data_IF_447389143472
#
_entry.id   IF_447389143472
#
_cell.length_a   1.000
_cell.length_b   1.000
_cell.length_c   1.000
_cell.angle_alpha   90.00
_cell.angle_beta   90.00
_cell.angle_gamma   90.00
#
_symmetry.space_group_name_H-M   'P 1'
#
loop_
_entity.id
_entity.type
_entity.pdbx_description
1 polymer ?
#
# COMPACT_ATOMS: atom_id res chain seq x y z
N UNK A 1 -16.05 40.31 -51.94
CA UNK A 1 -17.54 39.68 -51.72
C UNK A 1 -17.57 39.00 -49.98
N UNK A 2 -18.55 39.96 -49.11
CA UNK A 2 -17.92 39.49 -47.78
C UNK A 2 -19.46 38.93 -47.34
N UNK A 3 -18.90 37.91 -46.75
CA UNK A 3 -20.28 36.68 -46.24
C UNK A 3 -20.72 37.65 -45.36
N UNK A 4 -22.39 37.82 -44.83
CA UNK A 4 -22.84 38.14 -44.09
C UNK A 4 -22.86 37.17 -42.90
N UNK A 5 -22.62 37.57 -41.68
CA UNK A 5 -23.24 36.68 -39.86
C UNK A 5 -24.16 37.10 -39.70
N UNK A 6 -24.61 35.76 -39.27
CA UNK A 6 -25.95 36.13 -38.70
C UNK A 6 -25.59 36.52 -36.77
N UNK A 7 -26.75 38.05 -36.85
CA UNK A 7 -26.78 38.12 -35.31
C UNK A 7 -27.43 37.22 -34.51
N UNK A 8 -26.86 37.12 -33.74
CA UNK A 8 -27.23 36.79 -32.26
C UNK A 8 -28.64 37.58 -31.26
N UNK A 9 -29.50 37.20 -31.13
CA UNK A 9 -30.38 37.78 -29.97
C UNK A 9 -30.08 37.58 -28.71
N UNK A 10 -30.26 38.68 -27.39
CA UNK A 10 -29.83 37.95 -26.03
C UNK A 10 -30.86 37.49 -25.41
N UNK A 11 -30.69 36.54 -25.14
CA UNK A 11 -32.04 36.35 -23.94
C UNK A 11 -31.87 36.85 -22.43
N UNK A 12 -32.57 36.82 -21.48
CA UNK A 12 -32.68 37.31 -20.42
C UNK A 12 -32.14 36.33 -19.12
N UNK A 13 -31.72 36.60 -18.47
CA UNK A 13 -30.66 36.06 -17.11
C UNK A 13 -32.19 35.21 -16.09
N UNK A 14 -32.02 34.36 -15.35
CA UNK A 14 -33.32 33.37 -14.67
C UNK A 14 -32.28 33.89 -13.48
N UNK A 15 -32.84 34.45 -12.18
CA UNK A 15 -32.59 34.42 -10.94
C UNK A 15 -32.84 32.91 -10.47
N UNK A 16 -32.35 33.04 -9.26
CA UNK A 16 -32.01 31.93 -8.22
C UNK A 16 -33.12 31.50 -7.32
N UNK A 17 -33.60 30.46 -6.85
CA UNK A 17 -33.76 29.77 -6.22
C UNK A 17 -33.44 28.47 -5.71
N UNK A 18 -33.36 27.92 -4.27
CA UNK A 18 -32.31 26.53 -3.90
C UNK A 18 -33.63 25.19 -3.74
N UNK A 19 -33.00 24.17 -4.04
CA UNK A 19 -33.87 23.06 -3.57
C UNK A 19 -33.54 22.78 -2.22
N UNK A 20 -35.20 22.98 -1.42
CA UNK A 20 -35.55 22.39 -0.13
C UNK A 20 -34.22 21.48 0.39
N UNK A 21 -34.33 21.16 1.85
CA UNK A 21 -34.17 20.24 2.59
C UNK A 21 -35.25 19.09 2.50
N UNK A 22 -34.91 18.25 2.48
CA UNK A 22 -35.41 16.47 2.56
C UNK A 22 -34.92 15.84 3.46
N UNK A 23 -35.74 15.53 4.65
CA UNK A 23 -35.24 14.58 5.32
C UNK A 23 -34.76 12.89 4.58
N UNK A 24 -33.31 12.97 5.14
CA UNK A 24 -33.15 11.51 5.10
C UNK A 24 -33.42 10.19 5.84
N UNK A 25 -34.48 9.83 4.96
CA UNK A 25 -35.47 8.93 6.49
C UNK A 25 -34.27 7.64 6.35
N UNK A 26 -33.86 7.39 7.68
CA UNK A 26 -32.98 6.18 7.66
C UNK A 26 -33.39 5.04 7.62
N UNK A 27 -33.11 3.96 6.62
CA UNK A 27 -33.62 2.87 6.15
C UNK A 27 -32.72 1.82 7.88
N UNK A 28 -33.67 1.37 8.06
CA UNK A 28 -33.39 0.04 9.38
C UNK A 28 -33.09 -0.99 8.27
N UNK A 29 -31.65 -1.44 8.17
CA UNK A 29 -31.47 -2.56 7.34
C UNK A 29 -31.46 -3.27 8.46
N UNK A 30 -32.25 -4.38 8.54
CA UNK A 30 -32.05 -5.69 9.72
C UNK A 30 -30.92 -6.68 9.23
N UNK A 31 -29.49 -6.25 9.80
CA UNK A 31 -28.73 -7.46 9.99
C UNK A 31 -29.26 -8.68 10.46
N UNK A 32 -30.13 -9.82 9.51
CA UNK A 32 -30.16 -11.17 10.35
C UNK A 32 -28.75 -11.72 10.39
N UNK A 33 -27.81 -11.70 11.29
CA UNK A 33 -26.78 -12.55 11.29
C UNK A 33 -26.98 -14.34 11.38
N UNK A 34 -26.83 -14.97 9.90
CA UNK A 34 -26.86 -16.02 9.63
C UNK A 34 -25.28 -16.32 9.97
N UNK A 35 -25.11 -16.93 10.73
CA UNK A 35 -23.64 -17.44 11.07
C UNK A 35 -23.60 -19.04 10.30
N UNK A 36 -23.00 -19.23 9.31
CA UNK A 36 -22.38 -19.81 8.59
C UNK A 36 -20.65 -20.24 9.01
N UNK A 37 -20.62 -21.03 10.16
CA UNK A 37 -19.60 -22.00 9.89
C UNK A 37 -18.84 -22.37 9.22
N UNK A 38 -18.09 -21.41 8.28
CA UNK A 38 -16.89 -21.94 7.60
C UNK A 38 -16.03 -21.96 7.92
N UNK A 39 -15.17 -22.81 8.40
CA UNK A 39 -13.98 -22.76 9.40
C UNK A 39 -12.76 -22.22 8.52
N UNK A 40 -12.99 -21.13 8.27
CA UNK A 40 -11.46 -20.49 7.57
C UNK A 40 -10.42 -20.59 8.63
N UNK A 41 -9.49 -21.10 8.00
CA UNK A 41 -7.71 -22.10 8.68
C UNK A 41 -7.46 -20.73 9.49
N UNK A 42 -7.30 -20.74 10.66
CA UNK A 42 -7.03 -20.28 11.62
C UNK A 42 -5.60 -19.71 11.44
N UNK A 43 -5.73 -18.45 10.75
CA UNK A 43 -3.92 -17.37 10.56
C UNK A 43 -2.71 -17.69 11.88
N UNK A 44 -3.02 -18.80 12.47
CA UNK A 44 -2.67 -18.76 13.72
C UNK A 44 -0.71 -18.52 13.62
N UNK A 45 -0.43 -18.07 12.88
CA UNK A 45 0.91 -17.87 12.89
C UNK A 45 1.73 -16.72 12.46
N UNK A 46 1.12 -16.08 11.89
CA UNK A 46 1.57 -14.26 11.63
C UNK A 46 2.93 -14.01 12.83
N UNK A 47 2.38 -13.92 14.01
CA UNK A 47 3.17 -13.98 14.82
C UNK A 47 4.70 -14.37 14.60
N UNK A 48 4.50 -16.05 14.59
CA UNK A 48 5.89 -16.59 14.35
C UNK A 48 6.54 -16.80 12.87
N UNK A 49 5.95 -16.41 11.97
CA UNK A 49 6.62 -15.47 10.44
C UNK A 49 7.24 -14.46 10.92
N UNK A 50 6.71 -13.31 11.68
CA UNK A 50 7.28 -12.17 12.32
C UNK A 50 8.46 -12.64 13.03
N UNK A 51 8.86 -13.27 13.77
CA UNK A 51 9.57 -14.01 15.39
C UNK A 51 10.86 -14.01 14.51
N UNK A 52 10.27 -15.57 13.60
CA UNK A 52 11.56 -16.11 12.34
C UNK A 52 11.92 -15.14 11.58
N UNK A 53 11.56 -14.21 11.36
CA UNK A 53 12.16 -13.05 10.16
C UNK A 53 13.37 -12.20 10.76
N UNK A 54 12.54 -11.54 12.29
CA UNK A 54 12.88 -10.72 13.21
C UNK A 54 14.45 -11.78 13.48
N UNK A 55 14.56 -12.93 13.74
CA UNK A 55 15.64 -13.92 14.28
C UNK A 55 16.53 -13.57 13.21
N UNK A 56 16.33 -14.04 11.94
CA UNK A 56 16.62 -13.95 10.45
C UNK A 56 17.34 -12.95 10.17
N UNK A 57 17.05 -11.73 10.52
CA UNK A 57 17.33 -10.18 10.65
C UNK A 57 18.27 -9.67 11.77
N UNK A 58 18.53 -10.17 12.77
CA UNK A 58 19.35 -9.70 13.53
C UNK A 58 20.59 -10.62 13.70
N UNK A 59 20.34 -12.05 13.21
CA UNK A 59 21.65 -12.69 12.90
C UNK A 59 22.58 -12.67 12.06
N UNK A 60 21.83 -12.01 10.62
CA UNK A 60 22.37 -11.76 9.15
C UNK A 60 22.14 -10.50 9.12
N UNK A 61 21.63 -9.91 9.71
CA UNK A 61 22.22 -8.46 9.10
C UNK A 61 21.18 -7.89 8.14
N UNK A 62 21.08 -6.64 7.45
CA UNK A 62 20.13 -6.05 6.26
C UNK A 62 19.94 -7.26 4.93
N UNK A 63 21.48 -7.06 4.52
CA UNK A 63 21.74 -7.01 2.93
C UNK A 63 21.90 -8.50 2.96
N UNK A 64 22.00 -9.37 3.83
CA UNK A 64 21.88 -11.05 4.04
C UNK A 64 21.00 -11.60 4.07
N UNK A 65 19.80 -10.97 5.13
CA UNK A 65 18.79 -11.22 5.04
C UNK A 65 17.53 -11.18 3.80
N UNK A 66 17.99 -9.64 3.75
CA UNK A 66 16.77 -9.06 2.16
C UNK A 66 17.69 -10.43 0.74
N UNK A 67 18.80 -10.79 0.52
CA UNK A 67 18.79 -11.21 0.19
C UNK A 67 18.75 -13.20 -0.34
N UNK A 68 18.84 -13.44 0.95
CA UNK A 68 18.05 -14.63 1.45
C UNK A 68 16.11 -14.99 1.28
N UNK A 69 15.46 -13.72 1.66
CA UNK A 69 14.34 -13.69 1.51
C UNK A 69 13.58 -13.23 -0.01
N UNK A 70 14.78 -12.82 -1.02
CA UNK A 70 13.77 -12.42 -2.29
C UNK A 70 14.40 -13.81 -2.97
N UNK A 71 15.21 -14.63 -2.83
CA UNK A 71 15.57 -16.07 -3.30
C UNK A 71 16.24 -15.57 -4.78
N UNK A 72 15.97 -16.19 -6.01
CA UNK A 72 16.17 -16.22 -6.92
C UNK A 72 15.97 -14.94 -8.03
N UNK A 73 17.08 -14.10 -8.43
CA UNK A 73 17.33 -12.65 -9.10
C UNK A 73 16.26 -13.17 -10.65
N UNK A 74 14.88 -12.53 -10.36
CA UNK A 74 14.31 -12.54 -11.63
C UNK A 74 14.49 -12.16 -13.43
N UNK A 75 15.86 -11.15 -12.81
CA UNK A 75 16.64 -10.64 -14.54
C UNK A 75 17.36 -11.68 -14.70
N UNK A 76 17.27 -12.36 -15.64
CA UNK A 76 18.15 -13.42 -16.52
C UNK A 76 19.63 -12.59 -16.50
N UNK A 77 20.18 -13.65 -16.97
CA UNK A 77 21.90 -13.19 -17.24
C UNK A 77 21.67 -12.34 -18.54
N UNK A 78 22.27 -11.13 -18.46
CA UNK A 78 21.94 -9.85 -19.70
C UNK A 78 23.18 -9.65 -20.46
N UNK A 79 23.21 -10.81 -21.05
CA UNK A 79 25.19 -10.67 -21.80
C UNK A 79 24.12 -10.41 -23.29
N UNK A 80 23.50 -9.31 -23.11
CA UNK A 80 22.74 -8.95 -24.75
C UNK A 80 23.59 -7.48 -25.12
N UNK A 81 23.40 -7.85 -26.45
CA UNK A 81 24.24 -6.36 -26.93
C UNK A 81 23.41 -5.95 -27.51
N UNK A 82 22.93 -5.01 -26.20
CA UNK A 82 22.26 -3.90 -26.27
C UNK A 82 22.61 -2.74 -25.43
N UNK A 83 22.10 -1.59 -25.53
CA UNK A 83 22.64 -0.16 -25.15
C UNK A 83 22.20 -0.10 -23.26
N UNK A 84 21.28 -0.83 -23.02
CA UNK A 84 20.80 -0.66 -21.81
C UNK A 84 21.43 -1.89 -20.95
N UNK A 85 22.33 -2.59 -21.60
CA UNK A 85 22.79 -4.18 -21.16
C UNK A 85 22.83 -3.64 -19.83
N UNK A 86 23.97 -2.60 -19.75
CA UNK A 86 24.84 -2.58 -18.59
C UNK A 86 23.91 -2.11 -17.00
N UNK A 87 23.11 -1.30 -17.73
CA UNK A 87 21.80 -0.92 -16.67
C UNK A 87 20.99 -2.00 -16.06
N UNK A 88 20.56 -3.15 -16.75
CA UNK A 88 19.98 -4.28 -17.08
C UNK A 88 20.93 -5.53 -15.64
N UNK A 89 22.24 -5.46 -16.18
CA UNK A 89 23.28 -5.74 -15.34
C UNK A 89 23.51 -5.53 -13.92
N UNK A 90 23.63 -3.92 -13.76
CA UNK A 90 23.58 -3.15 -12.75
C UNK A 90 22.21 -3.49 -11.80
N UNK A 91 20.89 -3.82 -12.52
CA UNK A 91 19.52 -3.92 -11.74
C UNK A 91 19.70 -5.04 -10.98
N UNK A 92 20.12 -5.92 -11.96
CA UNK A 92 20.34 -7.80 -11.20
C UNK A 92 21.08 -7.65 -10.19
N UNK A 93 21.97 -6.98 -10.10
CA UNK A 93 23.57 -6.99 -9.19
C UNK A 93 22.60 -6.45 -7.78
N UNK A 94 22.59 -5.05 -8.07
CA UNK A 94 22.06 -4.14 -7.03
C UNK A 94 20.58 -3.93 -6.80
N UNK A 95 19.78 -3.99 -7.86
CA UNK A 95 18.44 -3.65 -7.26
C UNK A 95 18.34 -2.23 -8.59
N UNK A 96 16.74 -1.94 -8.45
CA UNK A 96 17.22 -0.27 -9.04
C UNK A 96 16.86 0.67 -7.52
N UNK A 97 17.95 1.55 -7.84
CA UNK A 97 17.94 2.59 -6.77
C UNK A 97 16.57 3.60 -6.54
N UNK A 98 16.08 3.87 -5.38
CA UNK A 98 15.33 4.84 -5.67
C UNK A 98 15.89 6.21 -4.91
N UNK A 99 15.61 6.85 -5.88
CA UNK A 99 16.14 8.62 -5.87
C UNK A 99 14.94 9.37 -5.01
N UNK A 100 15.10 9.78 -3.77
CA UNK A 100 14.27 10.90 -3.50
C UNK A 100 14.87 12.42 -3.91
N UNK A 101 13.92 13.33 -4.32
CA UNK A 101 14.09 14.59 -4.33
C UNK A 101 14.40 15.67 -2.84
N UNK A 102 14.01 14.69 -1.79
CA UNK A 102 14.18 15.15 -0.55
C UNK A 102 14.99 14.78 0.45
N UNK A 103 15.04 15.36 1.36
CA UNK A 103 16.03 15.21 2.39
C UNK A 103 15.85 13.97 2.93
N UNK A 104 16.90 13.20 3.56
CA UNK A 104 16.44 12.05 4.52
C UNK A 104 15.44 12.46 5.68
N UNK A 105 14.60 11.86 6.43
CA UNK A 105 13.86 12.15 7.64
C UNK A 105 14.54 11.96 8.75
N UNK A 106 14.44 13.25 9.56
CA UNK A 106 15.17 13.25 10.69
C UNK A 106 14.30 11.90 11.86
N UNK A 107 15.50 11.56 12.94
CA UNK A 107 14.48 11.26 13.68
C UNK A 107 12.84 11.41 14.39
N UNK A 108 12.62 12.32 14.74
CA UNK A 108 11.87 13.01 15.08
C UNK A 108 10.79 12.59 14.39
N UNK A 109 11.05 13.27 12.81
CA UNK A 109 9.69 12.60 11.73
C UNK A 109 9.47 11.64 12.21
N UNK A 110 10.89 10.19 11.93
CA UNK A 110 10.55 8.82 12.18
C UNK A 110 9.08 8.61 13.13
N UNK A 111 9.85 9.27 14.01
CA UNK A 111 8.99 8.98 15.45
C UNK A 111 7.36 9.66 15.62
N UNK A 112 7.29 10.61 15.27
CA UNK A 112 6.16 11.13 14.77
C UNK A 112 4.96 10.61 13.77
N UNK A 113 5.90 9.81 12.58
CA UNK A 113 5.08 9.15 11.40
C UNK A 113 4.83 7.58 12.44
N UNK A 114 5.69 7.28 13.12
CA UNK A 114 5.37 6.08 13.77
C UNK A 114 4.41 6.15 14.79
N UNK A 115 3.88 7.31 15.49
CA UNK A 115 3.09 7.41 16.59
C UNK A 115 1.51 7.83 16.11
N UNK A 116 1.55 8.00 14.93
CA UNK A 116 0.74 8.22 14.01
C UNK A 116 -0.33 6.95 13.56
N UNK A 117 0.88 5.79 13.34
CA UNK A 117 0.21 4.52 12.96
C UNK A 117 -0.62 4.00 12.00
N UNK A 118 -1.42 3.21 11.75
CA UNK A 118 -2.00 2.55 10.66
C UNK A 118 -3.39 4.01 10.85
N UNK A 119 -3.95 3.89 9.27
CA UNK A 119 -5.33 4.56 9.25
C UNK A 119 -6.37 3.70 10.19
N UNK A 120 -7.46 4.68 10.42
CA UNK A 120 -8.69 3.87 10.64
C UNK A 120 -9.17 2.70 10.24
N UNK A 121 -9.41 2.75 8.99
CA UNK A 121 -9.38 2.02 7.95
C UNK A 121 -8.91 0.82 8.09
N UNK A 122 -7.78 0.35 9.06
CA UNK A 122 -6.91 -0.72 9.09
C UNK A 122 -7.88 -1.67 9.83
N UNK A 123 -8.25 -0.96 11.33
CA UNK A 123 -8.91 -1.83 12.67
C UNK A 123 -9.86 -2.11 12.00
N UNK A 124 -10.90 -1.66 11.18
CA UNK A 124 -12.40 -2.68 10.16
C UNK A 124 -12.00 -3.46 9.39
N UNK A 125 -10.46 -3.90 9.49
CA UNK A 125 -10.26 -5.03 8.33
C UNK A 125 -8.82 -5.61 8.68
N UNK A 126 -8.61 -6.05 10.32
CA UNK A 126 -8.05 -6.59 10.68
C UNK A 126 -7.82 -8.67 9.79
N UNK A 127 -9.22 -9.00 9.94
CA UNK A 127 -8.92 -10.32 9.69
C UNK A 127 -8.55 -10.37 8.19
N UNK A 128 -8.96 -9.59 7.15
CA UNK A 128 -8.51 -9.44 6.07
C UNK A 128 -6.71 -8.74 5.52
N UNK A 129 -6.69 -7.93 6.40
CA UNK A 129 -5.12 -7.48 7.00
C UNK A 129 -3.72 -8.98 7.26
N UNK A 130 -4.68 -9.79 8.26
CA UNK A 130 -3.70 -10.92 8.45
C UNK A 130 -3.43 -11.84 7.63
N UNK A 131 -4.69 -12.39 7.11
CA UNK A 131 -4.88 -13.10 6.05
C UNK A 131 -3.88 -12.74 4.53
N UNK A 132 -3.90 -11.32 4.32
CA UNK A 132 -3.42 -10.95 3.13
C UNK A 132 -1.65 -10.82 3.86
N UNK A 133 -1.10 -10.01 5.20
CA UNK A 133 -0.22 -10.00 5.56
C UNK A 133 0.85 -11.52 5.48
N UNK A 134 0.01 -12.67 5.48
CA UNK A 134 0.88 -14.53 5.84
C UNK A 134 0.55 -14.76 3.89
N UNK A 135 -0.27 -14.20 3.44
CA UNK A 135 0.11 -14.67 2.26
C UNK A 135 1.31 -14.17 1.23
N UNK A 136 1.32 -12.47 1.30
CA UNK A 136 2.61 -11.72 0.70
C UNK A 136 3.70 -12.49 1.61
N UNK A 137 3.87 -12.52 2.59
CA UNK A 137 5.07 -13.03 3.46
C UNK A 137 5.12 -14.48 2.95
N UNK A 138 4.95 -15.24 2.78
CA UNK A 138 4.80 -16.24 2.30
C UNK A 138 4.99 -16.66 0.67
N UNK A 139 4.50 -15.98 0.01
CA UNK A 139 5.38 -15.38 -1.21
C UNK A 139 6.43 -14.52 -1.50
N UNK A 140 7.44 -14.28 -0.20
CA UNK A 140 8.56 -13.59 -0.05
C UNK A 140 8.19 -12.22 -0.92
N UNK A 141 6.96 -11.41 -0.99
CA UNK A 141 6.57 -9.66 -1.77
C UNK A 141 6.98 -9.31 -0.70
N UNK A 142 6.05 -9.83 0.64
CA UNK A 142 6.58 -8.64 1.80
C UNK A 142 6.92 -9.44 3.03
N UNK A 143 7.91 -8.34 4.10
CA UNK A 143 9.01 -8.46 5.14
C UNK A 143 7.95 -7.72 6.68
N UNK A 144 7.60 -8.34 7.11
CA UNK A 144 7.66 -8.08 8.36
C UNK A 144 8.48 -7.59 9.47
N UNK A 145 8.89 -7.16 10.07
CA UNK A 145 9.76 -6.79 11.13
C UNK A 145 9.53 -5.55 12.39
N UNK A 146 9.54 -6.03 13.59
CA UNK A 146 9.38 -4.91 14.11
C UNK A 146 10.04 -3.72 14.65
N UNK A 147 9.17 -2.83 15.09
CA UNK A 147 10.33 -1.55 14.15
C UNK A 147 11.42 -1.00 14.94
N UNK A 148 11.61 -1.71 16.40
CA UNK A 148 12.93 -1.98 17.02
C UNK A 148 14.21 -2.17 16.05
N UNK A 149 13.98 -3.12 15.35
CA UNK A 149 14.70 -3.56 14.25
C UNK A 149 15.19 -3.33 13.40
N UNK A 150 14.40 -1.94 13.20
CA UNK A 150 14.43 -1.42 11.55
C UNK A 150 15.13 0.24 12.16
N UNK A 151 14.95 0.43 13.29
CA UNK A 151 14.82 2.26 13.15
C UNK A 151 16.00 2.62 13.14
N UNK A 152 17.39 2.09 12.76
CA UNK A 152 18.17 2.38 12.60
C UNK A 152 18.99 2.51 11.39
N UNK A 153 17.54 1.85 10.33
CA UNK A 153 18.30 1.91 8.45
C UNK A 153 18.25 2.90 8.06
N UNK A 154 19.30 3.12 7.45
CA UNK A 154 19.55 4.57 6.26
C UNK A 154 18.58 4.73 5.96
N UNK A 155 18.07 6.15 5.73
CA UNK A 155 16.99 6.80 4.54
C UNK A 155 15.65 5.55 5.22
N UNK A 156 15.47 5.21 6.22
CA UNK A 156 14.00 4.84 6.22
C UNK A 156 12.83 5.92 6.55
N UNK A 157 11.85 5.49 5.68
CA UNK A 157 10.90 6.37 5.62
C UNK A 157 9.58 5.28 5.95
N UNK A 158 8.64 6.24 6.49
CA UNK A 158 7.45 5.49 7.02
C UNK A 158 6.42 6.02 6.25
N UNK A 159 5.47 5.02 5.90
CA UNK A 159 3.72 5.56 5.52
C UNK A 159 2.87 5.01 6.14
N UNK A 160 1.70 5.16 6.74
CA UNK A 160 0.77 4.51 7.45
C UNK A 160 0.10 3.73 6.40
N UNK A 161 -0.20 2.10 6.53
CA UNK A 161 -1.23 1.66 5.67
C UNK A 161 -2.56 2.21 6.23
N UNK A 162 -3.17 1.47 4.98
CA UNK A 162 -4.85 1.78 5.19
C UNK A 162 -5.49 0.82 3.85
N UNK A 163 -6.08 0.74 4.40
CA UNK A 163 -7.46 -0.29 3.95
C UNK A 163 -8.41 0.42 2.70
N UNK A 164 -8.90 0.54 1.68
CA UNK A 164 -9.59 0.98 0.95
C UNK A 164 -11.27 -0.09 0.84
N UNK A 165 -12.01 0.03 1.33
CA UNK A 165 -13.26 -0.45 0.82
C UNK A 165 -13.82 -0.44 -0.60
N UNK A 166 -14.09 -1.92 -1.18
CA UNK A 166 -14.47 -2.24 -2.52
C UNK A 166 -16.02 -2.98 -2.62
N UNK A 167 -16.60 -2.07 -3.44
CA UNK A 167 -18.10 -2.64 -3.66
C UNK A 167 -18.04 -3.74 -4.43
N UNK A 168 -18.59 -5.03 -3.68
CA UNK A 168 -18.55 -6.44 -4.55
C UNK A 168 -17.02 -7.24 -4.80
N UNK A 169 -16.11 -6.49 -4.08
CA UNK A 169 -14.68 -6.86 -4.32
C UNK A 169 -14.14 -6.88 -3.10
N UNK A 170 -12.92 -8.05 -2.94
CA UNK A 170 -12.12 -7.73 -1.91
C UNK A 170 -11.50 -5.90 -2.05
N UNK A 171 -11.52 -6.31 -0.37
CA UNK A 171 -10.49 -4.70 -0.06
C UNK A 171 -9.05 -4.75 -0.93
N UNK A 172 -8.76 -3.53 -0.89
CA UNK A 172 -7.03 -3.13 -1.17
C UNK A 172 -6.59 -2.32 -0.81
#
# INVERSE_FOLDING_TARGET
>A
MSIPIPSVSPTNPLQTNPPSNNDAKRIKVNVETSVKDTKLPHHRDIGKLIESDADLFRKVGWRKFIQMKRGRVDLATTNIKHPAGHVLNQYRKSGVPVRFKTKPWSKERIDEALQRGSHRSCYEYLDFLEEEFVDMMQKGQWIILPFEDVQSLPNLRLSPPGVVPQRERRPR
#
